data_IF_024805282752
#
_entry.id   IF_024805282752
#
_cell.length_a   1.000
_cell.length_b   1.000
_cell.length_c   1.000
_cell.angle_alpha   90.00
_cell.angle_beta   90.00
_cell.angle_gamma   90.00
#
_symmetry.space_group_name_H-M   'P 1'
#
loop_
_entity.id
_entity.type
_entity.pdbx_description
1 polymer ?
#
# COMPACT_ATOMS: atom_id res chain seq x y z
N UNK A 1 2.54 -21.01 10.77
CA UNK A 1 3.51 -20.15 10.93
C UNK A 1 2.74 -19.00 11.56
N UNK A 2 3.73 -18.26 12.47
CA UNK A 2 3.10 -17.39 13.63
C UNK A 2 3.42 -16.24 12.50
N UNK A 3 2.14 -15.66 13.13
CA UNK A 3 1.89 -14.18 12.58
C UNK A 3 2.97 -13.35 13.03
N UNK A 4 2.86 -12.30 11.89
CA UNK A 4 3.60 -10.93 13.09
C UNK A 4 3.37 -10.10 14.27
N UNK A 5 4.13 -10.26 15.17
CA UNK A 5 3.96 -10.02 16.51
C UNK A 5 3.23 -7.94 16.41
N UNK A 6 1.75 -8.12 16.49
CA UNK A 6 1.26 -6.36 16.81
C UNK A 6 2.03 -5.71 17.88
N UNK A 7 2.43 -4.48 17.38
CA UNK A 7 2.98 -3.76 18.14
C UNK A 7 1.60 -2.80 18.87
N UNK A 8 2.40 -2.92 20.10
CA UNK A 8 1.93 -2.53 21.51
C UNK A 8 0.49 -0.94 20.78
N UNK A 9 1.18 0.16 20.07
CA UNK A 9 0.52 1.20 19.68
C UNK A 9 -0.90 0.57 18.65
N UNK A 10 -0.59 -0.39 18.15
CA UNK A 10 -2.00 -1.39 17.39
C UNK A 10 -2.61 -1.91 18.12
N UNK A 11 -2.24 -2.32 19.52
CA UNK A 11 -2.80 -3.23 20.08
C UNK A 11 -4.58 -3.19 20.27
N UNK A 12 -5.64 -1.97 20.21
CA UNK A 12 -6.44 -1.53 20.09
C UNK A 12 -7.38 -1.86 18.27
N UNK A 13 -6.22 -1.98 17.41
CA UNK A 13 -6.38 -1.91 16.00
C UNK A 13 -7.41 -3.03 15.74
N UNK A 14 -8.40 -3.11 14.92
CA UNK A 14 -9.20 -3.98 14.17
C UNK A 14 -8.37 -5.15 13.51
N UNK A 15 -8.31 -6.59 13.74
CA UNK A 15 -8.12 -7.35 13.38
C UNK A 15 -8.55 -8.67 12.74
N UNK A 16 -8.31 -9.18 11.65
CA UNK A 16 -8.54 -10.36 10.82
C UNK A 16 -7.53 -11.55 11.07
N UNK A 17 -7.38 -12.72 11.14
CA UNK A 17 -7.05 -13.48 11.12
C UNK A 17 -5.45 -13.05 11.74
N UNK A 18 -5.52 -12.64 13.03
CA UNK A 18 -4.21 -11.77 13.59
C UNK A 18 -3.23 -11.25 12.78
N UNK A 19 -4.03 -10.21 11.77
CA UNK A 19 -3.08 -9.47 11.17
C UNK A 19 -4.13 -8.21 11.61
N UNK A 20 -3.59 -6.85 11.76
CA UNK A 20 -4.21 -5.64 11.87
C UNK A 20 -4.48 -5.20 10.55
N UNK A 21 -6.03 -4.85 10.28
CA UNK A 21 -6.66 -4.51 9.37
C UNK A 21 -6.07 -2.71 9.02
N UNK A 22 -5.41 -2.36 7.75
CA UNK A 22 -5.76 -1.45 7.65
C UNK A 22 -6.63 -0.47 7.74
N UNK A 23 -6.27 0.82 7.73
CA UNK A 23 -7.51 2.11 8.29
C UNK A 23 -7.68 2.04 6.73
N UNK A 24 -7.28 2.28 5.47
CA UNK A 24 -7.57 2.39 4.41
C UNK A 24 -8.06 1.15 3.98
N UNK A 25 -8.00 -0.20 4.52
CA UNK A 25 -8.60 -1.74 3.98
C UNK A 25 -9.60 -1.31 3.58
N UNK A 26 -10.42 -1.49 2.30
CA UNK A 26 -11.70 -2.17 2.01
C UNK A 26 -12.31 -2.87 2.85
N UNK A 27 -13.52 -2.82 3.63
CA UNK A 27 -14.35 -3.52 3.85
C UNK A 27 -15.59 -3.50 4.13
N UNK A 28 -16.15 -5.06 4.44
CA UNK A 28 -17.48 -5.01 3.91
C UNK A 28 -18.83 -4.49 5.34
N UNK A 29 -19.81 -4.43 5.06
CA UNK A 29 -20.46 -3.60 5.99
C UNK A 29 -20.51 -4.24 7.76
N UNK A 30 -20.00 -5.74 7.58
CA UNK A 30 -19.72 -6.92 9.03
C UNK A 30 -18.51 -6.02 9.57
N UNK A 31 -17.85 -5.25 9.05
CA UNK A 31 -16.37 -4.64 8.94
C UNK A 31 -15.13 -6.09 8.26
N UNK A 32 -15.64 -6.92 7.58
CA UNK A 32 -14.43 -7.97 7.15
C UNK A 32 -14.14 -7.43 6.58
N UNK A 33 -12.56 -7.13 6.30
CA UNK A 33 -11.33 -6.72 5.48
C UNK A 33 -11.72 -7.13 3.97
N UNK A 34 -11.68 -6.58 2.77
CA UNK A 34 -11.29 -7.31 1.60
C UNK A 34 -9.31 -6.95 1.14
N UNK A 35 -8.67 -7.83 1.70
CA UNK A 35 -7.16 -7.40 1.55
C UNK A 35 -6.49 -7.35 0.01
N UNK A 36 -6.22 -6.66 -0.06
CA UNK A 36 -5.66 -6.02 -1.98
C UNK A 36 -6.67 -5.30 -2.35
N UNK A 37 -7.88 -4.90 -1.31
CA UNK A 37 -8.90 -3.60 -2.20
C UNK A 37 -8.33 -2.39 -1.04
N UNK A 38 -8.48 -1.18 -1.78
CA UNK A 38 -8.50 0.15 -0.67
C UNK A 38 -9.98 0.68 -0.57
N UNK A 39 -10.16 1.71 0.64
CA UNK A 39 -11.81 2.22 0.86
C UNK A 39 -10.60 4.02 0.52
N UNK A 40 -11.18 4.27 -1.15
CA UNK A 40 -10.64 6.13 -2.05
C UNK A 40 -11.04 6.95 -0.84
N UNK A 41 -12.26 6.87 -0.01
CA UNK A 41 -12.17 8.01 0.49
C UNK A 41 -11.54 8.01 1.84
N UNK A 42 -10.99 7.33 2.38
CA UNK A 42 -9.91 6.81 3.80
C UNK A 42 -8.77 6.81 2.93
N UNK A 43 -8.26 6.79 1.50
CA UNK A 43 -7.10 7.00 1.12
C UNK A 43 -7.13 8.74 1.13
N UNK A 44 -8.58 9.20 0.72
CA UNK A 44 -8.43 10.73 -0.05
C UNK A 44 -7.66 11.26 1.88
N UNK A 45 -8.81 11.16 2.77
CA UNK A 45 -8.88 11.23 4.09
C UNK A 45 -7.26 11.07 4.32
N UNK A 46 -6.20 10.10 4.18
CA UNK A 46 -5.56 10.10 4.90
C UNK A 46 -4.20 11.07 4.21
N UNK A 47 -4.60 10.98 2.28
CA UNK A 47 -3.23 11.97 1.94
C UNK A 47 -3.85 13.31 2.26
N UNK A 48 -5.09 13.86 2.46
CA UNK A 48 -5.10 15.18 2.67
C UNK A 48 -4.86 15.43 4.07
N UNK A 49 -5.05 14.87 5.20
CA UNK A 49 -4.61 14.74 6.44
C UNK A 49 -3.75 14.10 7.17
N UNK A 50 -2.49 14.37 6.51
CA UNK A 50 -1.28 13.34 6.70
C UNK A 50 -1.50 12.04 8.03
N UNK A 51 -2.35 11.57 7.35
CA UNK A 51 -2.55 10.53 8.71
C UNK A 51 -2.02 8.88 7.91
N UNK A 52 -1.61 7.90 9.17
CA UNK A 52 -0.98 7.19 8.70
C UNK A 52 -2.04 5.96 8.02
N UNK A 53 -1.74 5.32 6.88
CA UNK A 53 -2.60 4.51 6.17
C UNK A 53 -2.68 3.12 7.19
N UNK A 54 -2.09 2.64 7.89
CA UNK A 54 -2.68 1.17 8.98
C UNK A 54 -3.20 1.69 10.24
N UNK A 55 -2.60 3.11 10.68
CA UNK A 55 -3.47 3.14 11.93
C UNK A 55 -4.53 4.82 12.16
N UNK A 56 -4.46 5.59 11.38
CA UNK A 56 -5.06 6.73 10.83
C UNK A 56 -4.92 8.07 11.64
N UNK A 57 -3.62 7.83 12.86
CA UNK A 57 -2.86 8.71 13.55
C UNK A 57 -2.20 9.66 12.21
N UNK A 58 -2.03 11.03 13.13
CA UNK A 58 -1.64 11.45 12.49
C UNK A 58 0.46 11.22 12.19
N UNK A 59 1.28 11.57 11.17
CA UNK A 59 2.32 11.68 10.92
C UNK A 59 3.08 12.69 11.61
N UNK A 60 4.36 12.11 12.40
CA UNK A 60 4.70 13.26 12.94
C UNK A 60 6.04 13.82 12.44
N UNK A 61 7.43 12.84 13.01
CA UNK A 61 8.34 13.92 11.92
C UNK A 61 8.72 13.52 11.00
N UNK A 62 9.00 12.03 10.91
CA UNK A 62 8.80 11.09 9.72
C UNK A 62 7.92 9.99 9.37
N UNK A 63 7.86 9.88 7.68
CA UNK A 63 6.83 8.88 7.05
C UNK A 63 7.41 8.15 6.50
N UNK A 64 6.85 7.35 6.10
CA UNK A 64 7.18 5.91 4.75
C UNK A 64 6.43 5.30 3.63
N UNK A 65 6.88 5.63 2.80
CA UNK A 65 6.10 4.83 1.66
C UNK A 65 6.57 3.55 1.59
N UNK A 66 5.71 2.91 1.18
CA UNK A 66 5.63 1.36 0.51
C UNK A 66 5.49 1.85 -1.40
N UNK A 67 6.69 1.66 -2.22
CA UNK A 67 6.91 2.03 -3.49
C UNK A 67 7.32 0.93 -4.51
N UNK A 68 6.69 0.91 -5.76
CA UNK A 68 7.03 -0.20 -6.84
C UNK A 68 7.64 0.94 -7.42
N UNK A 69 8.38 -0.05 -8.62
CA UNK A 69 9.25 0.64 -9.77
C UNK A 69 8.52 1.52 -10.28
N UNK A 70 7.59 0.82 -10.82
CA UNK A 70 6.44 2.16 -11.65
C UNK A 70 6.12 3.34 -11.36
N UNK A 71 6.08 3.21 -9.71
CA UNK A 71 5.27 4.76 -8.66
C UNK A 71 6.66 5.55 -8.71
N UNK A 72 7.99 5.34 -8.71
CA UNK A 72 9.19 6.29 -9.57
C UNK A 72 8.49 7.34 -10.33
N UNK A 73 8.57 6.04 -11.63
CA UNK A 73 8.33 6.71 -13.38
C UNK A 73 7.21 7.22 -13.04
N UNK A 74 6.12 7.27 -12.40
CA UNK A 74 4.61 7.82 -12.43
C UNK A 74 5.19 9.46 -11.43
N UNK A 75 6.43 9.46 -10.28
CA UNK A 75 6.43 10.78 -9.60
C UNK A 75 5.89 10.67 -8.74
N UNK A 76 5.14 9.77 -8.17
CA UNK A 76 4.08 9.67 -7.21
C UNK A 76 3.55 8.29 -6.34
N UNK A 77 3.85 8.22 -5.02
CA UNK A 77 3.04 6.73 -5.01
C UNK A 77 1.66 7.05 -4.22
N UNK A 78 0.62 6.44 -5.14
CA UNK A 78 -0.97 6.35 -4.92
C UNK A 78 -1.26 6.07 -3.51
N UNK A 79 -0.53 5.29 -2.45
CA UNK A 79 -1.00 4.93 -1.27
C UNK A 79 -0.35 5.79 0.05
N UNK A 80 -1.29 6.19 0.76
CA UNK A 80 -0.76 6.91 1.63
C UNK A 80 0.59 6.32 2.65
N UNK A 81 0.82 7.68 3.17
CA UNK A 81 2.17 6.88 4.08
C UNK A 81 2.15 6.63 5.07
N UNK A 82 3.31 6.23 6.27
CA UNK A 82 3.10 5.26 7.41
C UNK A 82 3.92 6.12 8.46
N UNK A 83 3.51 5.52 9.50
CA UNK A 83 4.35 5.69 10.63
C UNK A 83 5.74 4.88 10.47
N UNK A 84 7.14 4.83 10.67
CA UNK A 84 8.28 4.05 10.50
C UNK A 84 7.81 2.40 10.82
N UNK A 85 7.27 2.83 12.53
CA UNK A 85 6.96 1.27 13.16
C UNK A 85 5.49 0.77 12.26
N UNK A 86 4.71 1.11 12.08
CA UNK A 86 3.29 0.75 11.34
C UNK A 86 4.21 0.12 10.01
N UNK A 87 4.91 0.78 8.82
CA UNK A 87 5.51 0.12 7.83
C UNK A 87 6.66 -0.80 8.39
N UNK A 88 7.31 -0.86 9.33
CA UNK A 88 8.14 -1.89 9.67
C UNK A 88 7.57 -3.39 10.05
N UNK A 89 5.85 -3.66 10.54
CA UNK A 89 5.03 -4.20 10.98
C UNK A 89 4.05 -4.64 9.72
N UNK A 90 3.95 -3.61 8.72
CA UNK A 90 3.09 -4.38 7.25
C UNK A 90 4.21 -4.84 6.57
N UNK A 91 5.48 -4.67 6.94
CA UNK A 91 6.33 -5.35 5.89
C UNK A 91 6.42 -6.73 6.40
N UNK A 92 6.47 -7.08 7.45
CA UNK A 92 6.45 -8.30 8.22
C UNK A 92 5.22 -9.26 8.14
N UNK A 93 3.92 -8.53 7.68
CA UNK A 93 2.35 -8.89 8.14
C UNK A 93 1.89 -8.82 6.82
N UNK A 94 1.93 -8.26 6.19
CA UNK A 94 1.56 -8.34 4.65
C UNK A 94 2.23 -9.70 3.66
N UNK A 95 1.49 -10.13 3.39
CA UNK A 95 2.26 -11.66 2.84
C UNK A 95 3.10 -11.06 1.31
N UNK A 96 2.68 -9.96 0.38
CA UNK A 96 3.26 -9.54 -0.34
C UNK A 96 4.40 -8.86 -0.22
N UNK A 97 4.47 -7.73 0.64
CA UNK A 97 5.22 -7.55 1.33
C UNK A 97 6.40 -7.78 1.62
N UNK A 98 6.07 -8.96 2.80
CA UNK A 98 6.91 -10.11 3.47
C UNK A 98 7.57 -11.06 2.30
N UNK A 99 7.51 -10.78 0.86
CA UNK A 99 7.96 -11.77 -0.10
C UNK A 99 7.28 -13.33 -0.04
N UNK A 100 6.19 -13.39 0.71
CA UNK A 100 5.56 -14.59 0.88
C UNK A 100 4.24 -15.19 0.27
N UNK A 101 3.81 -14.18 -0.65
CA UNK A 101 3.29 -14.40 -1.75
C UNK A 101 3.72 -13.47 -3.15
N UNK A 102 3.99 -14.21 -4.04
CA UNK A 102 4.72 -14.19 -5.35
C UNK A 102 4.02 -13.64 -6.26
N UNK A 103 2.73 -14.30 -6.13
CA UNK A 103 1.85 -13.53 -7.44
C UNK A 103 0.37 -12.74 -6.74
N UNK A 104 -0.24 -11.36 -7.87
CA UNK A 104 -1.05 -11.13 -7.56
C UNK A 104 -2.54 -12.03 -7.55
N UNK A 105 -3.63 -12.03 -6.84
CA UNK A 105 -4.60 -12.88 -6.97
C UNK A 105 -4.97 -12.26 -8.88
N UNK A 106 -5.70 -13.50 -8.99
CA UNK A 106 -5.81 -13.58 -10.64
C UNK A 106 -7.64 -13.37 -10.61
N UNK A 107 -8.00 -12.17 -9.79
CA UNK A 107 -9.00 -11.40 -9.63
C UNK A 107 -9.31 -10.33 -9.35
N UNK A 108 -9.78 -9.49 -10.62
CA UNK A 108 -10.03 -7.99 -10.32
C UNK A 108 -10.98 -7.57 -8.71
N UNK A 109 -11.40 -8.48 -8.27
CA UNK A 109 -13.01 -8.27 -7.54
C UNK A 109 -13.61 -10.09 -7.02
N UNK A 110 -13.37 -10.48 -5.50
CA UNK A 110 -13.81 -11.38 -4.86
C UNK A 110 -15.50 -11.06 -4.85
N UNK A 111 -16.48 -11.94 -5.10
CA UNK A 111 -17.82 -11.24 -5.13
C UNK A 111 -17.87 -12.74 -3.77
N UNK A 112 -18.13 -11.72 -2.51
CA UNK A 112 -18.43 -12.46 -1.58
C UNK A 112 -20.11 -12.69 -2.09
N UNK A 113 -20.26 -14.58 -2.65
CA UNK A 113 -21.12 -15.28 -3.06
C UNK A 113 -22.45 -14.81 -2.36
N UNK A 114 -22.35 -14.51 -0.31
CA UNK A 114 -23.15 -14.62 0.33
C UNK A 114 -22.81 -13.08 0.85
N UNK A 115 -23.29 -11.89 0.46
CA UNK A 115 -23.02 -10.95 1.12
C UNK A 115 -24.39 -10.72 1.69
N UNK A 116 -24.69 -10.87 2.73
CA UNK A 116 -26.10 -11.10 2.85
C UNK A 116 -27.10 -9.31 3.39
N UNK A 117 -25.98 -8.40 3.54
CA UNK A 117 -26.30 -6.88 3.53
C UNK A 117 -25.78 -6.17 2.37
N UNK A 118 -25.62 -6.92 1.15
CA UNK A 118 -25.41 -6.36 -0.79
C UNK A 118 -25.78 -4.95 -0.72
N UNK A 119 -27.09 -4.58 -0.39
CA UNK A 119 -27.62 -3.30 -0.88
C UNK A 119 -26.91 -1.95 -0.11
N UNK A 120 -26.54 -2.58 1.35
CA UNK A 120 -25.59 -1.55 2.10
C UNK A 120 -23.94 -2.09 2.03
N UNK A 121 -23.65 -2.65 1.16
CA UNK A 121 -22.13 -2.80 1.36
C UNK A 121 -21.66 -2.83 0.08
N UNK A 122 -20.35 -2.68 0.06
CA UNK A 122 -19.62 -2.41 -1.12
C UNK A 122 -19.84 -3.55 -2.37
N UNK A 123 -19.40 -4.59 -1.80
CA UNK A 123 -19.31 -5.81 -2.49
C UNK A 123 -20.90 -5.67 -3.25
N UNK A 124 -21.98 -5.19 -3.26
CA UNK A 124 -22.93 -5.10 -4.02
C UNK A 124 -23.10 -3.83 -4.88
N UNK A 125 -21.87 -3.20 -4.63
CA UNK A 125 -22.05 -1.62 -5.77
C UNK A 125 -21.69 -1.91 -6.98
N UNK A 126 -22.08 -1.41 -7.80
CA UNK A 126 -20.99 -1.06 -9.17
C UNK A 126 -19.40 -1.11 -8.84
N UNK A 127 -18.73 -1.81 -9.51
CA UNK A 127 -17.02 -1.80 -9.27
C UNK A 127 -16.84 -1.83 -10.60
N UNK A 128 -16.16 -0.29 -10.83
CA UNK A 128 -14.94 -0.04 -11.76
C UNK A 128 -13.44 -0.93 -11.20
N UNK A 129 -13.22 -1.66 -11.39
CA UNK A 129 -11.44 -1.34 -10.89
C UNK A 129 -10.61 -0.75 -11.93
N UNK A 130 -9.82 -0.42 -10.84
CA UNK A 130 -8.60 0.78 -11.60
C UNK A 130 -7.89 0.29 -12.27
N UNK A 131 -6.91 0.70 -13.20
CA UNK A 131 -6.01 0.15 -14.36
C UNK A 131 -4.90 -0.72 -13.74
N UNK A 132 -4.76 -0.35 -12.44
CA UNK A 132 -3.14 -0.60 -12.30
C UNK A 132 -3.64 -1.93 -11.61
N UNK A 133 -5.43 -2.56 -10.75
CA UNK A 133 -4.97 -3.67 -9.90
C UNK A 133 -5.67 -4.41 -11.37
N UNK A 134 -6.33 -3.85 -12.56
CA UNK A 134 -6.23 -5.02 -14.50
C UNK A 134 -5.03 -4.96 -14.47
N UNK A 135 -4.09 -4.06 -14.94
CA UNK A 135 -2.60 -4.56 -15.11
C UNK A 135 -2.43 -5.83 -14.13
N UNK A 136 -2.41 -5.74 -13.00
CA UNK A 136 -1.71 -6.86 -11.90
C UNK A 136 -2.13 -7.98 -11.96
N UNK A 137 -3.60 -8.02 -12.43
CA UNK A 137 -4.22 -9.17 -12.01
C UNK A 137 -3.34 -10.59 -12.58
N UNK A 138 -3.47 -11.55 -11.41
CA UNK A 138 -2.78 -12.69 -12.10
C UNK A 138 -1.02 -12.65 -12.12
N UNK A 139 -0.75 -11.41 -12.29
CA UNK A 139 1.10 -11.08 -12.45
C UNK A 139 1.58 -11.29 -11.15
N UNK A 140 2.93 -11.61 -11.65
CA UNK A 140 3.97 -11.57 -10.41
C UNK A 140 4.25 -11.31 -9.85
N UNK A 141 4.50 -10.67 -8.32
CA UNK A 141 4.83 -9.60 -7.53
C UNK A 141 6.04 -8.72 -7.78
N UNK A 142 5.77 -7.64 -8.59
CA UNK A 142 7.26 -6.63 -8.76
C UNK A 142 7.81 -6.11 -7.32
N UNK A 143 9.38 -6.10 -7.78
CA UNK A 143 9.35 -5.28 -6.36
C UNK A 143 9.49 -4.24 -5.54
N UNK A 144 9.01 -4.41 -4.31
CA UNK A 144 8.78 -3.33 -3.44
C UNK A 144 9.52 -2.49 -3.13
N UNK A 145 9.89 -1.14 -2.39
CA UNK A 145 10.64 -0.19 -1.73
C UNK A 145 9.66 0.26 -0.56
N UNK A 146 10.63 0.33 0.80
CA UNK A 146 10.22 1.28 1.35
C UNK A 146 10.91 2.75 1.64
N UNK A 147 10.51 3.87 1.26
CA UNK A 147 11.08 5.22 0.98
C UNK A 147 10.55 6.25 2.44
N UNK A 148 11.52 6.26 3.20
CA UNK A 148 11.54 7.39 4.25
C UNK A 148 12.28 9.09 4.57
N UNK A 149 10.89 9.24 4.36
CA UNK A 149 11.30 10.82 4.16
C UNK A 149 10.56 11.62 5.20
N UNK A 150 11.22 12.84 5.67
CA UNK A 150 10.79 14.07 7.03
C UNK A 150 9.69 14.88 6.15
N UNK A 151 8.74 15.12 6.90
CA UNK A 151 7.41 15.74 6.95
C UNK A 151 7.14 16.75 6.79
N UNK A 152 8.27 17.59 6.31
CA UNK A 152 8.68 18.70 5.46
C UNK A 152 9.01 18.54 4.04
N UNK A 153 9.15 17.61 3.74
CA UNK A 153 8.79 17.35 2.55
C UNK A 153 7.82 16.43 1.77
N UNK A 154 6.25 16.46 2.80
CA UNK A 154 5.53 16.07 2.59
C UNK A 154 4.71 16.74 1.45
N UNK A 155 4.22 16.19 -0.37
CA UNK A 155 3.54 17.28 -0.74
C UNK A 155 2.81 16.03 -1.35
N UNK A 156 1.52 16.53 -1.66
CA UNK A 156 0.26 15.76 -2.99
C UNK A 156 0.90 15.98 -4.01
N UNK A 157 0.76 14.63 -4.76
CA UNK A 157 0.46 15.26 -6.41
C UNK A 157 -0.90 15.01 -6.84
N UNK A 158 -1.47 16.42 -7.17
CA UNK A 158 -2.78 16.56 -7.67
C UNK A 158 -3.64 16.42 -9.11
N UNK A 159 -4.45 15.77 -8.90
CA UNK A 159 -5.07 15.96 -10.29
C UNK A 159 -6.11 17.20 -10.35
N UNK A 160 -5.99 18.06 -11.40
CA UNK A 160 -7.29 18.81 -11.25
C UNK A 160 -8.60 18.27 -11.03
N UNK A 161 -8.94 17.44 -11.70
CA UNK A 161 -10.21 16.64 -11.79
C UNK A 161 -10.78 15.82 -10.24
N UNK A 162 -9.44 14.87 -10.42
CA UNK A 162 -9.88 13.96 -9.18
C UNK A 162 -9.33 14.53 -8.15
N UNK A 163 -8.41 15.84 -7.37
CA UNK A 163 -8.08 15.76 -6.20
C UNK A 163 -6.75 15.05 -6.06
N UNK A 164 -6.44 14.64 -5.12
CA UNK A 164 -5.21 14.18 -5.04
C UNK A 164 -5.02 12.77 -4.79
N UNK A 165 -3.63 12.55 -5.84
CA UNK A 165 -3.61 11.47 -6.59
C UNK A 165 -2.99 10.17 -5.50
N UNK A 166 -1.99 11.49 -5.02
CA UNK A 166 -0.84 10.17 -3.60
C UNK A 166 0.30 11.23 -3.25
N UNK A 167 1.03 10.82 -2.63
CA UNK A 167 2.36 11.75 -2.58
C UNK A 167 3.69 11.48 -3.66
N UNK A 168 3.89 12.67 -3.70
CA UNK A 168 4.90 12.56 -4.74
C UNK A 168 6.51 12.15 -3.99
N UNK A 169 6.97 11.74 -5.00
CA UNK A 169 8.44 11.30 -4.65
C UNK A 169 9.41 12.32 -5.19
N UNK A 170 9.52 13.56 -5.87
CA UNK A 170 10.12 14.42 -5.43
C UNK A 170 10.73 14.78 -4.27
N UNK A 171 11.57 13.60 -3.69
CA UNK A 171 11.83 14.00 -2.08
C UNK A 171 13.84 14.55 -2.55
N UNK A 172 14.08 14.64 -1.58
CA UNK A 172 15.85 15.01 -1.40
C UNK A 172 16.21 14.37 -0.45
N UNK A 173 15.34 14.33 0.56
CA UNK A 173 15.93 13.73 1.68
C UNK A 173 15.45 12.07 2.16
N UNK A 174 15.21 11.63 0.77
CA UNK A 174 14.43 10.26 1.12
C UNK A 174 15.33 8.88 0.90
N UNK A 175 15.13 7.80 2.08
CA UNK A 175 16.53 6.72 2.38
C UNK A 175 15.27 5.64 1.32
N UNK A 176 15.88 5.04 0.27
CA UNK A 176 15.01 3.94 -0.21
C UNK A 176 15.46 2.75 0.15
N UNK A 177 14.66 1.29 0.20
CA UNK A 177 15.39 0.08 1.01
C UNK A 177 15.05 -0.91 0.08
N UNK A 178 15.03 -1.26 -0.41
CA UNK A 178 14.56 -2.65 -0.68
C UNK A 178 13.63 -3.37 0.31
N UNK A 179 12.22 -3.98 -0.18
CA UNK A 179 11.06 -4.75 0.57
C UNK A 179 11.32 -6.15 0.47
N UNK A 180 11.31 -6.40 -0.59
CA UNK A 180 10.61 -7.84 -1.46
C UNK A 180 11.43 -7.31 -2.95
N UNK A 181 12.13 -8.78 -3.28
CA UNK A 181 12.16 -8.13 -4.67
C UNK A 181 11.33 -9.04 -5.45
N UNK A 182 10.27 -9.94 -5.30
CA UNK A 182 9.26 -10.69 -6.15
C UNK A 182 10.44 -11.42 -7.40
N UNK A 183 9.14 -11.39 -8.32
CA UNK A 183 10.04 -11.49 -9.76
C UNK A 183 9.78 -10.68 -10.61
N UNK A 184 10.28 -9.42 -10.79
CA UNK A 184 10.52 -8.39 -12.12
C UNK A 184 10.34 -8.51 -13.14
N UNK A 185 9.56 -8.14 -14.01
CA UNK A 185 9.84 -7.91 -15.69
C UNK A 185 10.67 -7.36 -16.21
N UNK A 186 10.98 -7.42 -17.26
CA UNK A 186 12.02 -6.62 -18.07
C UNK A 186 11.80 -4.87 -18.17
N UNK A 187 10.07 -4.45 -17.86
CA UNK A 187 10.38 -3.30 -17.65
C UNK A 187 10.14 -2.92 -15.90
N UNK A 188 9.90 -3.79 -15.21
CA UNK A 188 10.45 -3.43 -13.80
C UNK A 188 12.24 -3.00 -14.01
N UNK A 189 12.93 -4.45 -14.12
CA UNK A 189 13.95 -4.13 -14.09
C UNK A 189 14.59 -2.65 -15.16
N UNK A 190 14.32 -2.53 -16.22
CA UNK A 190 14.57 -1.20 -16.54
C UNK A 190 14.07 0.06 -16.11
N UNK A 191 12.88 0.18 -14.97
CA UNK A 191 13.10 0.99 -14.23
C UNK A 191 13.81 1.06 -12.91
N UNK A 192 13.82 0.07 -12.47
CA UNK A 192 15.21 -0.38 -11.34
C UNK A 192 16.60 0.59 -11.87
N UNK A 193 16.70 0.12 -12.59
CA UNK A 193 18.57 0.91 -13.84
C UNK A 193 18.53 2.24 -13.51
N UNK A 194 16.81 2.93 -14.11
CA UNK A 194 16.73 4.40 -14.72
C UNK A 194 17.18 5.04 -13.43
N UNK A 195 15.90 4.48 -12.49
CA UNK A 195 16.17 5.21 -10.95
C UNK A 195 16.72 5.17 -9.95
N UNK A 196 18.05 4.08 -10.31
CA UNK A 196 18.85 4.07 -9.46
C UNK A 196 18.26 3.33 -7.58
N UNK A 197 17.53 2.65 -8.36
CA UNK A 197 17.00 1.71 -6.73
C UNK A 197 17.41 0.53 -6.62
N UNK A 198 17.90 0.42 -5.19
CA UNK A 198 18.42 -0.95 -5.00
C UNK A 198 17.69 -2.33 -4.82
N UNK A 199 18.69 -3.14 -5.58
CA UNK A 199 19.18 -4.63 -5.77
C UNK A 199 18.97 -5.06 -5.09
N UNK A 200 18.67 -6.35 -4.87
CA UNK A 200 19.47 -7.41 -3.98
C UNK A 200 20.99 -7.98 -4.23
N UNK A 201 20.97 -7.84 -2.57
CA UNK A 201 23.58 -8.05 -2.27
C UNK A 201 23.85 -6.99 -2.84
N UNK A 202 23.41 -5.50 -3.06
CA UNK A 202 23.98 -4.46 -3.25
C UNK A 202 24.16 -4.46 -1.44
N UNK A 203 25.50 -3.62 -1.20
CA UNK A 203 25.86 -3.02 -0.09
C UNK A 203 24.90 -1.85 0.97
N UNK A 204 24.63 -1.52 1.83
CA UNK A 204 23.16 -0.86 2.01
C UNK A 204 23.98 0.25 2.75
#
# INVERSE_FOLDING_TARGET
>A
MANAAIPIHLANAPTHNGMVIPYIALRHADGTPEFGQIDHNRVAECLTGRLCQLCAQELADAAVLMARPQDFGAGYTPEPAQHPECAAYSIRACPMLSGRLHRHRDRTRPQRRQCTMAAGCWCGQPYEPDTDAIVRSGRAATPWYSVRFPMDEYSLEMSARKGPRGISLALVNAKIRLVAWGDPDQADLGRVLVYGLPIPGAPS
#
